data_IF_166634186833
#
_entry.id   IF_166634186833
#
_cell.length_a   1.000
_cell.length_b   1.000
_cell.length_c   1.000
_cell.angle_alpha   90.00
_cell.angle_beta   90.00
_cell.angle_gamma   90.00
#
_symmetry.space_group_name_H-M   'P 1'
#
loop_
_entity.id
_entity.type
_entity.pdbx_description
1 polymer ?
#
# COMPACT_ATOMS: atom_id res chain seq x y z
N UNK A 1 9.14 -4.17 27.73
CA UNK A 1 7.68 -4.64 27.06
C UNK A 1 6.80 -3.93 27.77
N UNK A 2 5.44 -3.42 27.79
CA UNK A 2 4.59 -3.07 28.12
C UNK A 2 3.08 -3.90 28.21
N UNK A 3 2.53 -4.02 29.01
CA UNK A 3 1.01 -4.86 28.89
C UNK A 3 0.20 -3.38 28.64
N UNK A 4 -0.99 -3.81 28.07
CA UNK A 4 -1.70 -2.55 27.40
C UNK A 4 -3.00 -3.35 26.82
N UNK A 5 -4.40 -2.56 26.82
CA UNK A 5 -5.47 -2.92 26.58
C UNK A 5 -5.71 -2.42 24.94
N UNK A 6 -5.16 -3.02 24.06
CA UNK A 6 -5.90 -2.50 22.56
C UNK A 6 -7.04 -2.03 21.90
N UNK A 7 -8.09 -1.99 21.97
CA UNK A 7 -9.44 -1.84 21.59
C UNK A 7 -9.72 -2.59 22.29
N UNK A 8 -9.66 -3.19 23.25
CA UNK A 8 -10.29 -4.22 24.49
C UNK A 8 -9.43 -5.37 24.65
N UNK A 9 -8.88 -5.33 23.94
CA UNK A 9 -8.27 -7.00 23.68
C UNK A 9 -6.76 -6.74 24.26
N UNK A 10 -6.32 -7.62 25.48
CA UNK A 10 -5.00 -7.58 25.91
C UNK A 10 -4.03 -7.75 24.86
N UNK A 11 -2.76 -6.68 25.41
CA UNK A 11 -1.77 -6.97 23.98
C UNK A 11 -0.47 -6.02 24.48
N UNK A 12 0.76 -6.87 24.11
CA UNK A 12 1.83 -6.37 24.90
C UNK A 12 2.46 -5.90 23.45
N UNK A 13 3.01 -4.16 24.24
CA UNK A 13 4.01 -3.94 23.23
C UNK A 13 5.63 -4.44 23.34
N UNK A 14 5.81 -4.36 22.91
CA UNK A 14 7.80 -4.95 22.46
C UNK A 14 8.43 -4.07 21.86
N UNK A 15 9.25 -3.40 23.02
CA UNK A 15 10.22 -2.28 22.54
C UNK A 15 11.63 -2.57 22.33
N UNK A 16 12.49 -3.65 22.51
CA UNK A 16 13.33 -3.80 22.38
C UNK A 16 14.04 -4.34 21.66
N UNK A 17 15.08 -3.74 20.71
CA UNK A 17 15.36 -4.60 19.46
C UNK A 17 15.51 -6.32 19.32
N UNK A 18 15.92 -6.78 20.39
CA UNK A 18 16.64 -8.27 20.59
C UNK A 18 14.70 -9.01 20.92
N UNK A 19 14.02 -8.47 21.54
CA UNK A 19 12.91 -9.20 21.72
C UNK A 19 11.57 -8.67 20.30
N UNK A 20 11.91 -7.80 20.18
CA UNK A 20 11.41 -7.41 18.34
C UNK A 20 11.75 -8.31 17.42
N UNK A 21 13.23 -8.64 17.24
CA UNK A 21 13.72 -9.74 16.68
C UNK A 21 13.31 -10.96 16.94
N UNK A 22 13.16 -11.61 17.95
CA UNK A 22 12.14 -13.08 18.45
C UNK A 22 10.87 -12.61 17.89
N UNK A 23 10.17 -12.09 18.18
CA UNK A 23 8.71 -11.85 17.73
C UNK A 23 8.39 -12.02 16.35
N UNK A 24 9.53 -10.94 15.45
CA UNK A 24 9.43 -11.18 14.09
C UNK A 24 10.33 -12.28 12.95
N UNK A 25 10.62 -13.50 13.96
CA UNK A 25 11.57 -14.36 13.35
C UNK A 25 10.82 -15.66 13.78
N UNK A 26 10.32 -15.53 15.17
CA UNK A 26 9.52 -17.15 15.57
C UNK A 26 7.93 -17.15 14.74
N UNK A 27 8.05 -17.78 13.91
CA UNK A 27 6.74 -17.69 12.88
C UNK A 27 5.66 -18.98 13.50
N UNK A 28 6.60 -20.02 14.83
CA UNK A 28 5.79 -21.09 15.48
C UNK A 28 5.20 -20.58 16.77
N UNK A 29 5.50 -19.01 16.89
CA UNK A 29 4.96 -18.45 18.13
C UNK A 29 4.39 -17.21 18.39
N UNK A 30 4.47 -16.97 16.85
CA UNK A 30 3.83 -15.50 16.71
C UNK A 30 3.43 -15.26 15.39
N UNK A 31 1.82 -15.58 14.59
CA UNK A 31 1.29 -15.45 13.77
C UNK A 31 1.33 -13.95 13.31
N UNK A 32 1.19 -13.43 12.04
CA UNK A 32 0.55 -12.00 11.40
C UNK A 32 -1.12 -11.33 11.70
N UNK A 33 -0.82 -10.42 12.67
CA UNK A 33 -2.28 -10.21 12.59
C UNK A 33 -2.65 -9.00 12.51
N UNK A 34 -4.01 -9.10 11.31
CA UNK A 34 -4.19 -7.71 10.17
C UNK A 34 -5.17 -7.46 11.18
N UNK A 35 -5.34 -5.53 11.37
CA UNK A 35 -6.98 -5.12 11.39
C UNK A 35 -7.91 -5.96 10.62
N UNK A 36 -9.07 -6.09 11.48
CA UNK A 36 -10.14 -6.86 10.76
C UNK A 36 -10.61 -5.91 9.29
N UNK A 37 -10.70 -4.30 9.55
CA UNK A 37 -10.86 -3.74 8.37
C UNK A 37 -9.72 -3.21 7.57
N UNK A 38 -8.24 -4.17 7.36
CA UNK A 38 -7.32 -3.77 6.65
C UNK A 38 -7.89 -5.50 5.43
N UNK A 39 -7.94 -6.50 6.59
CA UNK A 39 -8.95 -7.84 5.35
C UNK A 39 -9.52 -7.59 4.68
N UNK A 40 -10.80 -7.56 5.09
CA UNK A 40 -11.98 -6.83 4.70
C UNK A 40 -12.07 -6.26 3.20
N UNK A 41 -11.34 -5.08 3.71
CA UNK A 41 -10.51 -4.01 2.10
C UNK A 41 -9.78 -4.28 1.17
N UNK A 42 -8.72 -5.24 1.66
CA UNK A 42 -7.97 -6.29 0.81
C UNK A 42 -8.59 -7.19 0.34
N UNK A 43 -8.61 -7.87 0.83
CA UNK A 43 -9.28 -9.23 0.47
C UNK A 43 -8.65 -10.58 0.71
N UNK A 44 -9.56 -11.63 1.48
CA UNK A 44 -8.64 -13.09 1.86
C UNK A 44 -7.76 -13.39 1.13
N UNK A 45 -7.51 -13.11 -0.03
CA UNK A 45 -6.57 -13.58 -0.95
C UNK A 45 -5.21 -12.85 -1.24
N UNK A 46 -5.30 -11.79 -0.11
CA UNK A 46 -4.23 -10.87 -0.63
C UNK A 46 -3.18 -11.60 0.40
N UNK A 47 -1.75 -10.56 -0.03
CA UNK A 47 -0.35 -11.24 0.24
C UNK A 47 -0.67 -11.51 2.03
N UNK A 48 -1.19 -10.20 2.36
CA UNK A 48 -1.49 -10.36 4.08
C UNK A 48 -2.03 -11.45 4.66
N UNK A 49 -2.89 -12.15 3.80
CA UNK A 49 -3.88 -13.40 4.53
C UNK A 49 -3.61 -14.91 3.71
N UNK A 50 -2.96 -14.64 2.83
CA UNK A 50 -2.21 -16.04 2.37
C UNK A 50 -1.52 -16.71 3.01
N UNK A 51 -1.57 -18.19 2.95
CA UNK A 51 -0.48 -19.29 3.35
C UNK A 51 0.46 -19.03 3.08
N UNK A 52 1.52 -19.21 4.25
CA UNK A 52 2.61 -18.84 3.86
C UNK A 52 3.78 -19.47 2.86
N UNK A 53 3.77 -20.72 2.88
CA UNK A 53 3.82 -21.49 0.98
C UNK A 53 3.54 -20.56 0.16
N UNK A 54 1.85 -20.19 0.25
CA UNK A 54 1.60 -19.53 -1.01
C UNK A 54 2.29 -18.08 -1.46
N UNK A 55 2.44 -17.15 -0.23
CA UNK A 55 3.14 -16.02 0.06
C UNK A 55 4.59 -16.16 -0.39
N UNK A 56 4.91 -16.86 0.62
CA UNK A 56 6.81 -17.26 -0.42
C UNK A 56 6.96 -17.93 -1.60
N UNK A 57 5.76 -18.17 -2.74
CA UNK A 57 5.81 -18.51 -3.89
C UNK A 57 5.84 -17.13 -4.36
N UNK A 58 4.44 -16.23 -4.06
CA UNK A 58 4.10 -15.09 -4.97
C UNK A 58 4.95 -13.87 -4.55
N UNK A 59 5.89 -13.80 -3.60
CA UNK A 59 6.86 -13.07 -3.19
C UNK A 59 8.30 -13.02 -3.98
N UNK A 60 8.82 -14.32 -4.32
CA UNK A 60 9.37 -15.10 -5.40
C UNK A 60 9.09 -14.34 -6.74
N UNK A 61 7.61 -14.56 -7.38
CA UNK A 61 7.70 -14.21 -8.57
C UNK A 61 7.62 -12.53 -8.85
N UNK A 62 7.15 -11.97 -7.90
CA UNK A 62 7.48 -10.45 -7.56
C UNK A 62 8.07 -9.69 -7.36
N UNK A 63 9.02 -10.49 -6.91
CA UNK A 63 10.54 -9.79 -6.30
C UNK A 63 11.56 -9.29 -7.40
N UNK A 64 12.14 -10.19 -8.16
CA UNK A 64 12.76 -10.22 -9.51
C UNK A 64 12.12 -8.91 -10.50
N UNK A 65 10.96 -8.96 -10.73
CA UNK A 65 10.73 -7.87 -11.90
C UNK A 65 10.31 -6.50 -11.32
N UNK A 66 10.38 -6.34 -10.13
CA UNK A 66 10.37 -5.05 -8.93
C UNK A 66 11.45 -4.64 -8.38
N UNK A 67 12.32 -5.41 -7.65
CA UNK A 67 13.62 -5.05 -6.98
C UNK A 67 14.68 -5.87 -7.59
N UNK A 68 14.35 -6.68 -8.88
CA UNK A 68 16.08 -6.83 -9.57
C UNK A 68 16.94 -5.70 -9.69
N UNK A 69 17.89 -6.17 -10.27
CA UNK A 69 19.20 -5.02 -10.25
C UNK A 69 18.74 -4.68 -11.87
N UNK A 70 18.41 -5.51 -13.03
CA UNK A 70 18.11 -5.08 -13.94
C UNK A 70 16.72 -4.03 -14.34
N UNK A 71 15.88 -5.00 -13.46
CA UNK A 71 14.60 -4.35 -13.84
C UNK A 71 14.47 -2.62 -13.04
N UNK A 72 15.51 -2.54 -11.64
CA UNK A 72 15.63 -1.14 -11.27
C UNK A 72 16.62 -0.16 -11.96
N UNK A 73 17.48 -0.89 -12.67
CA UNK A 73 18.43 -0.06 -13.63
C UNK A 73 17.53 0.36 -14.64
N UNK A 74 16.44 -0.60 -15.63
CA UNK A 74 15.26 0.00 -16.76
C UNK A 74 14.10 1.29 -15.72
N UNK A 75 14.11 1.01 -14.67
CA UNK A 75 13.15 2.12 -14.08
C UNK A 75 13.71 3.52 -13.69
N UNK A 76 14.87 3.36 -13.56
CA UNK A 76 16.00 4.77 -13.08
C UNK A 76 15.69 5.85 -13.81
N UNK A 77 15.86 5.64 -14.96
CA UNK A 77 15.72 6.81 -16.10
C UNK A 77 14.60 7.76 -15.97
N UNK A 78 13.13 6.74 -16.42
CA UNK A 78 11.93 7.01 -16.07
C UNK A 78 11.63 7.56 -14.68
N UNK A 79 12.15 7.13 -13.46
CA UNK A 79 12.10 7.85 -12.54
C UNK A 79 12.72 9.67 -12.03
N UNK A 80 14.30 9.09 -12.89
CA UNK A 80 14.75 10.31 -12.89
C UNK A 80 14.06 11.54 -13.57
N UNK A 81 13.68 11.45 -15.20
CA UNK A 81 12.57 12.47 -15.78
C UNK A 81 11.35 12.45 -15.00
N UNK A 82 10.59 11.66 -14.26
CA UNK A 82 9.50 12.32 -13.52
C UNK A 82 9.67 12.90 -12.19
N UNK A 83 10.93 12.45 -11.47
CA UNK A 83 11.37 13.87 -10.78
C UNK A 83 12.04 15.33 -10.95
N UNK A 84 12.49 15.37 -11.83
CA UNK A 84 12.45 16.40 -12.52
C UNK A 84 11.63 17.72 -12.95
N UNK A 85 10.88 16.49 -13.52
CA UNK A 85 9.66 16.84 -14.29
C UNK A 85 9.13 17.31 -12.98
N UNK A 86 8.68 16.92 -11.89
CA UNK A 86 7.66 17.35 -10.58
C UNK A 86 8.62 18.44 -10.06
N UNK A 87 9.68 18.54 -9.49
CA UNK A 87 10.68 19.55 -9.19
C UNK A 87 10.52 20.70 -10.01
N UNK A 88 10.55 20.88 -11.54
CA UNK A 88 9.99 21.97 -12.14
C UNK A 88 8.94 22.46 -12.06
N UNK A 89 7.94 21.43 -11.77
CA UNK A 89 6.48 22.24 -11.58
C UNK A 89 6.37 22.74 -10.01
N UNK A 90 6.99 21.78 -9.06
CA UNK A 90 7.18 22.56 -7.85
C UNK A 90 7.43 24.01 -7.53
N UNK A 91 8.64 24.18 -8.57
CA UNK A 91 9.38 25.28 -8.28
C UNK A 91 8.56 26.44 -8.77
N UNK A 92 7.79 26.20 -9.87
CA UNK A 92 6.62 27.32 -10.12
C UNK A 92 5.28 27.23 -9.69
N UNK A 93 5.02 26.53 -8.63
CA UNK A 93 4.25 26.31 -7.48
C UNK A 93 4.21 27.36 -6.71
N UNK A 94 3.59 28.33 -5.73
CA UNK A 94 3.16 28.76 -4.52
C UNK A 94 3.62 27.80 -3.42
N UNK A 95 3.30 27.83 -1.97
CA UNK A 95 3.46 27.34 -1.15
C UNK A 95 2.82 25.85 -1.64
N UNK A 96 3.35 24.51 -1.48
CA UNK A 96 2.93 23.45 -1.86
C UNK A 96 2.79 22.42 -0.23
N UNK A 97 1.92 21.80 -0.88
CA UNK A 97 2.03 20.21 0.30
C UNK A 97 2.60 19.34 -0.22
N UNK A 98 3.84 19.47 0.68
CA UNK A 98 4.97 18.31 0.24
C UNK A 98 4.37 16.83 -0.05
N UNK A 99 3.89 16.47 1.21
CA UNK A 99 3.36 14.86 1.28
C UNK A 99 2.37 14.72 0.04
N UNK A 100 1.25 15.41 -0.01
CA UNK A 100 0.67 15.47 -1.10
C UNK A 100 1.38 14.77 -2.41
N UNK A 101 2.30 16.17 -2.49
CA UNK A 101 3.03 15.98 -4.11
C UNK A 101 3.73 14.67 -4.62
N UNK A 102 4.46 14.51 -2.93
CA UNK A 102 5.53 13.31 -3.16
C UNK A 102 4.74 12.52 -3.52
N UNK A 103 3.24 11.97 -2.54
CA UNK A 103 2.55 10.60 -3.24
C UNK A 103 1.89 10.38 -4.20
N UNK A 104 1.59 11.58 -5.31
CA UNK A 104 1.34 11.90 -6.45
C UNK A 104 2.47 11.01 -7.54
N UNK A 105 4.02 11.70 -6.89
CA UNK A 105 4.91 11.34 -7.73
C UNK A 105 5.39 10.09 -7.68
N UNK A 106 4.92 9.07 -6.31
CA UNK A 106 5.50 7.86 -5.87
C UNK A 106 4.63 6.78 -6.50
N UNK A 107 3.25 7.25 -6.21
CA UNK A 107 1.98 6.88 -7.29
C UNK A 107 2.38 6.51 -8.75
N UNK A 108 2.36 7.50 -9.68
CA UNK A 108 3.11 7.32 -10.78
C UNK A 108 4.11 7.04 -11.31
N UNK A 109 5.11 6.59 -10.43
CA UNK A 109 6.42 5.81 -10.91
C UNK A 109 5.74 4.72 -10.08
N UNK A 110 4.66 3.99 -9.23
CA UNK A 110 4.52 2.69 -9.36
C UNK A 110 3.58 2.22 -10.14
N UNK A 111 2.86 2.81 -10.31
CA UNK A 111 2.04 2.64 -11.58
C UNK A 111 3.22 2.38 -12.98
N UNK A 112 3.43 2.80 -13.04
CA UNK A 112 4.25 2.60 -14.27
C UNK A 112 5.50 1.42 -14.58
N UNK A 113 5.81 1.20 -13.25
CA UNK A 113 6.44 -0.28 -12.76
C UNK A 113 5.17 -1.72 -12.90
N UNK A 114 3.85 -1.42 -12.80
CA UNK A 114 3.17 -2.27 -12.80
C UNK A 114 2.19 -2.29 -14.15
N UNK A 115 1.99 -1.33 -14.47
CA UNK A 115 1.52 -1.57 -15.88
C UNK A 115 1.70 -0.65 -16.87
N UNK A 116 3.08 -0.45 -17.08
CA UNK A 116 3.73 0.18 -18.14
C UNK A 116 3.82 1.58 -18.22
N UNK A 117 2.41 1.77 -19.10
CA UNK A 117 1.84 3.26 -19.08
C UNK A 117 0.37 3.15 -19.49
N UNK A 118 -0.46 3.84 -18.79
CA UNK A 118 -1.79 4.28 -18.84
C UNK A 118 -2.59 5.83 -19.16
N UNK A 119 -3.35 5.55 -19.81
CA UNK A 119 -3.76 6.91 -19.88
C UNK A 119 -3.77 8.03 -18.56
N UNK A 120 -3.92 9.47 -18.93
CA UNK A 120 -4.09 10.32 -17.70
C UNK A 120 -5.08 9.72 -16.77
N UNK A 121 -6.32 10.13 -17.65
CA UNK A 121 -7.16 10.32 -16.92
C UNK A 121 -7.77 8.79 -16.11
N UNK A 122 -7.16 7.43 -16.39
CA UNK A 122 -7.35 5.98 -15.59
C UNK A 122 -5.96 6.48 -14.78
N UNK A 123 -5.28 7.06 -14.93
CA UNK A 123 -4.17 7.23 -13.61
C UNK A 123 -4.89 7.97 -12.38
N UNK A 124 -5.35 9.65 -12.51
CA UNK A 124 -6.36 9.98 -12.00
C UNK A 124 -6.76 9.46 -10.93
N UNK A 125 -7.85 8.51 -11.90
CA UNK A 125 -9.05 7.61 -11.18
C UNK A 125 -8.36 6.66 -9.93
N UNK A 126 -7.32 6.21 -10.86
CA UNK A 126 -6.85 5.18 -9.70
C UNK A 126 -6.08 5.73 -8.62
N UNK A 127 -5.10 6.57 -9.14
CA UNK A 127 -4.79 7.27 -7.44
C UNK A 127 -5.93 7.80 -6.21
N UNK A 128 -7.19 8.41 -6.74
CA UNK A 128 -7.73 8.61 -5.99
C UNK A 128 -8.62 7.55 -5.49
N UNK A 129 -9.03 6.50 -6.35
CA UNK A 129 -9.18 5.32 -5.53
C UNK A 129 -8.00 4.79 -4.64
N UNK A 130 -7.53 4.45 -4.82
CA UNK A 130 -5.86 4.38 -4.09
C UNK A 130 -5.68 5.09 -2.90
N UNK A 131 -5.98 6.42 -2.97
CA UNK A 131 -6.31 7.21 -1.70
C UNK A 131 -7.01 6.44 -0.79
N UNK A 132 -8.75 6.47 -1.54
CA UNK A 132 -9.80 6.24 -0.47
C UNK A 132 -8.98 5.00 0.32
N UNK A 133 -8.94 3.73 -0.67
CA UNK A 133 -8.53 2.36 0.33
C UNK A 133 -7.23 2.80 1.48
N UNK A 134 -6.36 3.49 0.87
CA UNK A 134 -5.01 3.60 1.93
C UNK A 134 -5.35 4.14 3.57
N UNK A 135 -6.93 5.00 3.43
CA UNK A 135 -7.34 5.92 4.62
C UNK A 135 -8.41 4.73 5.04
N UNK A 136 -9.02 4.17 4.27
CA UNK A 136 -10.06 3.38 4.62
C UNK A 136 -9.42 1.91 5.83
N UNK A 137 -7.94 1.30 5.26
CA UNK A 137 -7.47 0.61 5.90
C UNK A 137 -6.69 0.83 7.08
N UNK A 138 -6.43 1.91 7.35
CA UNK A 138 -6.24 2.35 8.92
C UNK A 138 -7.06 2.49 9.44
N UNK A 139 -8.23 3.02 8.98
CA UNK A 139 -9.53 3.67 9.94
C UNK A 139 -10.09 2.39 10.91
N UNK A 140 -11.05 2.99 11.90
CA UNK A 140 -11.77 2.43 12.31
C UNK A 140 -12.64 1.54 11.64
N UNK A 141 -12.87 0.54 11.54
CA UNK A 141 -14.32 -0.55 10.79
C UNK A 141 -15.59 0.18 11.00
N UNK A 142 -16.27 1.32 10.70
CA UNK A 142 -17.28 2.11 10.67
C UNK A 142 -17.70 2.32 9.54
N UNK A 143 -18.88 1.57 9.34
CA UNK A 143 -19.29 1.81 7.83
C UNK A 143 -20.69 2.54 7.75
N UNK A 144 -20.38 3.75 7.65
CA UNK A 144 -21.36 4.93 7.92
C UNK A 144 -21.33 5.60 7.38
N UNK A 145 -22.07 6.24 6.31
CA UNK A 145 -21.81 7.60 4.61
C UNK A 145 -20.90 8.54 5.77
N UNK A 146 -19.85 8.80 4.57
CA UNK A 146 -18.70 10.03 5.46
C UNK A 146 -17.35 9.33 6.06
N UNK A 147 -17.47 7.97 6.64
CA UNK A 147 -16.30 7.56 7.51
C UNK A 147 -15.04 7.10 6.44
N UNK A 148 -14.10 7.20 6.65
CA UNK A 148 -12.88 6.75 5.83
C UNK A 148 -13.25 5.35 5.25
N UNK A 149 -13.64 4.21 6.29
CA UNK A 149 -14.28 2.89 6.01
C UNK A 149 -14.98 2.72 4.89
N UNK A 150 -16.49 3.36 5.12
CA UNK A 150 -17.42 3.50 4.34
C UNK A 150 -17.51 3.59 2.77
N UNK A 151 -16.02 4.96 2.55
CA UNK A 151 -15.52 5.12 1.53
C UNK A 151 -14.88 4.00 0.93
N UNK A 152 -14.00 3.49 1.49
CA UNK A 152 -12.99 2.89 1.14
C UNK A 152 -13.56 1.50 0.67
N UNK A 153 -15.12 0.80 1.10
CA UNK A 153 -15.54 -0.09 0.91
C UNK A 153 -15.85 -0.12 -0.65
N UNK A 154 -16.62 1.64 -0.94
CA UNK A 154 -16.85 1.29 -2.42
C UNK A 154 -15.79 1.61 -3.75
N UNK A 155 -14.66 1.76 -3.40
CA UNK A 155 -13.33 1.76 -4.51
C UNK A 155 -13.56 0.51 -5.40
N UNK A 156 -14.13 -1.21 -5.10
CA UNK A 156 -14.36 -1.72 -5.71
C UNK A 156 -15.60 -1.79 -7.04
N UNK A 157 -16.46 -1.19 -6.41
CA UNK A 157 -17.60 -0.45 -7.17
C UNK A 157 -17.14 0.45 -7.87
N UNK A 158 -16.31 0.90 -8.01
CA UNK A 158 -16.15 2.90 -8.82
C UNK A 158 -15.32 1.98 -10.03
N UNK A 159 -14.61 0.86 -10.04
CA UNK A 159 -13.62 0.52 -10.56
C UNK A 159 -13.73 0.18 -12.11
N UNK A 160 -13.59 0.49 -12.98
CA UNK A 160 -13.55 -0.44 -14.30
C UNK A 160 -13.97 -1.48 -14.52
N UNK A 161 -14.26 -2.47 -15.05
CA UNK A 161 -14.37 -3.77 -15.41
C UNK A 161 -13.00 -4.02 -15.71
N UNK A 162 -12.76 -3.31 -16.82
CA UNK A 162 -11.27 -3.51 -17.40
C UNK A 162 -10.13 -3.81 -16.24
N UNK A 163 -10.17 -3.35 -14.95
CA UNK A 163 -9.02 -3.04 -14.16
C UNK A 163 -9.68 -4.44 -13.28
N UNK A 164 -11.06 -4.42 -12.70
CA UNK A 164 -10.92 -5.77 -11.67
C UNK A 164 -11.28 -6.77 -12.30
N UNK A 165 -10.82 -7.10 -13.25
CA UNK A 165 -10.31 -8.52 -13.69
C UNK A 165 -8.93 -9.08 -14.09
N UNK A 166 -8.36 -8.49 -13.41
CA UNK A 166 -7.01 -7.99 -13.67
C UNK A 166 -6.33 -9.03 -12.17
#
# INVERSE_FOLDING_TARGET
MYKVHLFGNPSVVVTTPETCRKVLTDDEAFQPGWPRAAVELIGEKSFIQMPEEEHKRLRRLTSAPVNGFEALSNYIPYIEKNVLESLEKWSKMGPIEFLTQLRKLTFTVIMYIFLSSESEPVMEMLEKEYTRLNYGVRAMRINLPGFAYHKALKVFDNMPQSISKM
#
